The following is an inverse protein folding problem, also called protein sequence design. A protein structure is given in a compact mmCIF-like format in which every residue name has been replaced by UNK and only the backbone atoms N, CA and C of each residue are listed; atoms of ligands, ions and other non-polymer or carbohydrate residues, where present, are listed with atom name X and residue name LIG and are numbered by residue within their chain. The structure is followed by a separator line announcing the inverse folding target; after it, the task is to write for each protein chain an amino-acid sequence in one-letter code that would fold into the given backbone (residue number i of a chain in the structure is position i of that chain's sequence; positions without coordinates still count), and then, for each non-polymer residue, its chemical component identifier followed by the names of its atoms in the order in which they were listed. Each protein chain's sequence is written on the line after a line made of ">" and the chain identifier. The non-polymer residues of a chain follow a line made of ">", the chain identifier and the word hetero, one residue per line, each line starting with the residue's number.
data_IF_774709895358
#
_entry.id   IF_774709895358
#
_cell.length_a   1.000
_cell.length_b   1.000
_cell.length_c   1.000
_cell.angle_alpha   90.00
_cell.angle_beta   90.00
_cell.angle_gamma   90.00
#
_symmetry.space_group_name_H-M   'P 1'
#
loop_
_entity.id
_entity.type
_entity.pdbx_description
1 polymer ?
#
# COMPACT_ATOMS: atom_id res chain seq x y z
N UNK A 1 10.24 -13.13 37.38
CA UNK A 1 11.31 -13.25 37.44
C UNK A 1 11.91 -12.27 38.71
N UNK A 2 11.56 -11.29 38.88
CA UNK A 2 11.76 -10.50 40.27
C UNK A 2 11.49 -11.56 41.02
N UNK A 3 10.66 -12.13 41.48
CA UNK A 3 10.17 -13.27 42.38
C UNK A 3 11.44 -14.26 42.55
N UNK A 4 11.94 -15.12 41.31
CA UNK A 4 12.70 -15.88 41.63
C UNK A 4 14.34 -15.36 41.86
N UNK A 5 14.53 -14.42 41.61
CA UNK A 5 15.80 -13.52 41.99
C UNK A 5 15.66 -13.13 43.57
N UNK A 6 14.47 -12.77 43.90
CA UNK A 6 14.87 -12.65 45.53
C UNK A 6 14.57 -14.26 46.26
N UNK A 7 13.78 -15.24 45.67
CA UNK A 7 14.22 -16.57 46.14
C UNK A 7 15.24 -17.12 46.39
N UNK A 8 16.19 -16.59 44.95
CA UNK A 8 17.68 -16.87 44.61
C UNK A 8 18.56 -15.97 45.74
N UNK A 9 18.89 -14.57 45.79
CA UNK A 9 19.29 -13.80 46.74
C UNK A 9 19.09 -13.06 48.22
N UNK A 10 17.77 -13.17 48.27
CA UNK A 10 17.33 -13.10 49.95
C UNK A 10 17.55 -11.55 50.09
N UNK A 11 16.76 -10.67 49.27
CA UNK A 11 17.25 -9.21 49.35
C UNK A 11 16.21 -8.31 50.15
N UNK A 12 16.16 -7.15 50.59
CA UNK A 12 15.59 -7.01 51.49
C UNK A 12 14.33 -5.59 50.05
N UNK A 13 14.93 -5.37 49.31
CA UNK A 13 14.11 -4.45 48.27
C UNK A 13 14.71 -5.20 46.97
N UNK A 14 13.80 -5.13 45.58
CA UNK A 14 14.62 -5.09 44.26
C UNK A 14 13.44 -4.46 43.34
N UNK A 15 14.23 -4.08 42.62
CA UNK A 15 13.46 -3.06 41.31
C UNK A 15 13.88 -3.42 39.88
N UNK A 16 12.85 -3.16 39.02
CA UNK A 16 13.35 -3.47 37.22
C UNK A 16 12.95 -2.30 36.64
N UNK A 17 13.85 -1.42 36.03
CA UNK A 17 13.33 -0.49 35.53
C UNK A 17 13.68 -0.61 34.06
N UNK A 18 12.73 -0.10 32.79
CA UNK A 18 12.79 -0.71 31.78
C UNK A 18 12.75 0.74 31.06
N UNK A 19 13.60 0.95 30.14
CA UNK A 19 13.72 2.11 29.01
C UNK A 19 12.04 2.08 28.28
N UNK A 20 11.82 3.43 28.11
CA UNK A 20 10.57 3.96 26.90
C UNK A 20 10.52 4.06 25.72
N UNK A 21 10.18 3.97 25.09
CA UNK A 21 10.07 4.44 23.19
C UNK A 21 10.94 5.45 23.50
N UNK A 22 10.60 6.60 24.48
CA UNK A 22 10.51 8.30 24.81
C UNK A 22 11.91 8.15 25.42
N UNK A 23 13.04 7.38 25.34
CA UNK A 23 14.29 7.42 26.10
C UNK A 23 14.12 7.55 27.62
N UNK A 24 12.65 7.55 28.38
CA UNK A 24 12.50 8.13 29.55
C UNK A 24 12.68 6.13 30.63
N UNK A 25 13.14 6.07 31.79
CA UNK A 25 12.92 4.91 32.32
C UNK A 25 12.22 4.94 33.32
N UNK A 26 11.16 3.96 33.40
CA UNK A 26 9.86 3.13 34.20
C UNK A 26 10.03 2.61 34.92
N UNK A 27 10.03 1.99 36.56
CA UNK A 27 9.70 1.37 36.90
C UNK A 27 8.53 0.30 36.76
N UNK A 28 9.14 -0.90 36.04
CA UNK A 28 8.18 -2.07 35.65
C UNK A 28 7.93 -3.15 36.78
N UNK A 29 8.93 -2.62 37.59
CA UNK A 29 8.08 -4.02 38.65
C UNK A 29 9.34 -4.19 40.07
N UNK A 30 8.52 -3.98 41.39
CA UNK A 30 9.31 -3.81 42.24
C UNK A 30 8.66 -4.99 43.71
N UNK A 31 9.65 -5.11 44.30
CA UNK A 31 9.45 -6.29 45.73
C UNK A 31 9.87 -5.30 46.78
N UNK A 32 9.22 -5.88 47.77
CA UNK A 32 10.27 -5.47 48.94
C UNK A 32 9.81 -6.25 50.44
N UNK A 33 10.57 -7.07 51.15
CA UNK A 33 10.36 -7.49 52.45
C UNK A 33 10.06 -6.64 53.27
N UNK A 34 8.37 -6.52 54.03
CA UNK A 34 8.02 -5.69 55.16
C UNK A 34 7.45 -4.20 54.77
N UNK A 35 7.48 -4.43 53.86
CA UNK A 35 6.05 -3.03 53.17
C UNK A 35 7.18 -1.47 52.92
N UNK A 36 8.76 -2.00 53.26
CA UNK A 36 9.62 -0.90 53.36
C UNK A 36 9.14 0.20 51.61
N UNK A 37 9.49 1.41 51.99
CA UNK A 37 9.10 2.07 50.73
C UNK A 37 10.70 1.88 49.88
N UNK A 38 10.26 1.76 48.91
CA UNK A 38 11.22 1.94 47.30
C UNK A 38 12.22 3.34 47.41
N UNK A 39 12.01 4.04 47.82
CA UNK A 39 12.58 5.72 47.40
C UNK A 39 13.83 5.69 47.54
N UNK A 40 14.76 4.59 48.31
CA UNK A 40 16.36 4.08 48.09
C UNK A 40 16.74 3.93 46.48
N UNK A 41 16.22 3.49 46.02
CA UNK A 41 16.47 2.65 44.53
C UNK A 41 16.49 3.72 43.36
N UNK A 42 15.53 5.08 43.77
CA UNK A 42 15.52 5.82 42.49
C UNK A 42 16.85 6.88 42.51
N UNK A 43 17.46 5.95 42.00
CA UNK A 43 19.15 7.25 41.62
C UNK A 43 19.20 7.71 40.29
N UNK A 44 19.24 8.70 39.75
CA UNK A 44 19.52 9.24 38.66
C UNK A 44 20.94 8.63 38.03
N UNK A 45 21.79 8.69 39.35
CA UNK A 45 23.15 8.21 39.10
C UNK A 45 23.28 6.33 38.67
N UNK A 46 22.41 5.79 39.47
CA UNK A 46 22.34 4.54 38.88
C UNK A 46 21.45 4.20 38.00
N UNK A 47 20.50 5.17 37.29
CA UNK A 47 19.72 4.93 35.91
C UNK A 47 20.54 4.91 34.84
N UNK A 48 21.35 5.94 34.80
CA UNK A 48 22.47 6.07 33.64
C UNK A 48 23.58 5.56 33.74
N UNK A 49 24.24 5.03 34.63
CA UNK A 49 25.68 4.11 34.95
C UNK A 49 25.16 2.94 33.82
N UNK A 50 23.98 2.32 35.12
CA UNK A 50 23.66 0.94 34.85
C UNK A 50 22.85 0.94 33.61
N UNK A 51 21.38 1.49 33.51
CA UNK A 51 20.75 1.48 32.39
C UNK A 51 21.03 2.11 31.35
N UNK A 52 21.82 3.08 30.95
CA UNK A 52 22.29 3.86 29.50
C UNK A 52 23.36 3.60 29.81
N UNK A 53 24.71 3.33 30.61
CA UNK A 53 26.24 2.98 30.21
C UNK A 53 26.55 1.52 30.19
N UNK A 54 25.69 0.82 30.55
CA UNK A 54 25.77 -0.86 30.65
C UNK A 54 26.71 -1.16 31.94
N UNK A 55 27.17 -0.41 33.05
CA UNK A 55 27.71 -0.61 33.72
C UNK A 55 27.34 -1.48 35.25
N UNK A 56 27.64 -2.43 35.48
CA UNK A 56 27.32 -3.12 36.43
C UNK A 56 27.89 -2.80 37.69
N UNK A 57 26.67 -2.75 38.99
CA UNK A 57 27.01 -2.25 40.31
C UNK A 57 27.17 -2.98 41.40
N UNK A 58 28.23 -2.92 42.00
CA UNK A 58 28.18 -3.74 43.47
C UNK A 58 29.14 -3.07 44.13
N UNK A 59 28.00 -2.76 45.79
CA UNK A 59 29.05 -1.77 46.39
C UNK A 59 28.16 -2.11 47.70
N UNK A 60 29.65 -2.49 48.55
CA UNK A 60 29.37 -3.50 49.57
C UNK A 60 30.17 -2.59 50.81
N UNK A 61 29.35 -2.06 51.62
CA UNK A 61 29.71 -1.34 52.62
C UNK A 61 30.18 0.46 52.33
N UNK A 62 30.93 0.44 53.74
CA UNK A 62 31.41 1.88 53.58
C UNK A 62 32.79 2.25 52.42
N UNK A 63 33.22 1.39 52.04
CA UNK A 63 34.79 1.48 51.33
C UNK A 63 34.03 1.52 49.58
N UNK A 64 33.24 1.68 49.36
CA UNK A 64 32.30 1.76 48.26
C UNK A 64 33.71 2.10 47.40
N UNK A 65 33.84 1.92 46.27
CA UNK A 65 34.60 2.01 44.70
C UNK A 65 34.39 4.02 44.74
N UNK A 66 35.28 4.09 44.00
CA UNK A 66 35.25 5.88 44.01
C UNK A 66 34.58 6.04 43.06
N UNK A 67 33.90 5.09 42.13
CA UNK A 67 33.24 5.56 40.99
C UNK A 67 31.59 5.64 41.25
N UNK A 68 31.22 4.83 42.78
CA UNK A 68 30.13 4.94 43.37
C UNK A 68 29.80 5.60 44.39
N UNK A 69 31.16 6.69 44.61
CA UNK A 69 30.78 7.75 45.56
C UNK A 69 29.67 8.55 45.78
N UNK A 70 28.96 8.88 44.68
CA UNK A 70 27.65 9.29 44.67
C UNK A 70 26.50 8.67 44.72
N UNK A 71 26.26 7.26 45.37
CA UNK A 71 25.61 6.32 45.98
C UNK A 71 25.91 6.11 47.39
N UNK A 72 26.71 6.79 47.73
CA UNK A 72 26.67 7.26 48.90
C UNK A 72 25.37 7.84 49.86
N UNK A 73 24.64 8.85 49.15
CA UNK A 73 23.35 9.03 49.77
C UNK A 73 22.26 8.16 49.85
N UNK A 74 22.61 6.36 49.36
CA UNK A 74 22.09 5.31 49.41
C UNK A 74 22.36 4.74 50.96
N UNK A 75 23.58 4.73 51.18
CA UNK A 75 24.14 4.27 52.02
C UNK A 75 23.82 4.78 53.48
N UNK A 76 23.92 6.10 53.23
CA UNK A 76 23.20 6.66 54.35
C UNK A 76 21.85 6.88 54.69
N UNK A 77 21.16 6.05 54.01
CA UNK A 77 19.78 5.49 54.17
C UNK A 77 19.45 4.41 54.67
N UNK A 78 20.93 3.37 55.40
CA UNK A 78 20.63 2.51 55.76
C UNK A 78 20.83 0.99 54.97
N UNK A 79 21.49 1.35 53.84
CA UNK A 79 21.74 0.28 52.53
C UNK A 79 23.34 -0.12 52.87
N UNK A 80 23.49 -1.70 53.47
CA UNK A 80 24.39 -2.21 53.53
C UNK A 80 25.38 -2.58 52.36
N UNK A 81 24.40 -3.13 51.25
CA UNK A 81 24.83 -3.66 50.21
C UNK A 81 23.68 -3.35 48.87
N UNK A 82 24.65 -2.80 47.95
CA UNK A 82 23.35 -3.18 46.36
C UNK A 82 24.40 -3.66 45.42
N UNK A 83 23.37 -4.75 44.94
CA UNK A 83 24.09 -5.41 43.47
C UNK A 83 22.95 -4.21 41.75
N UNK A 84 23.43 -3.85 41.31
CA UNK A 84 22.53 -3.40 40.15
C UNK A 84 23.24 -4.07 38.69
N UNK A 85 22.35 -4.94 37.49
CA UNK A 85 22.87 -5.14 36.26
C UNK A 85 22.24 -4.58 35.30
N UNK A 86 22.20 -4.51 34.20
CA UNK A 86 21.92 -4.04 33.07
C UNK A 86 21.16 -4.99 32.46
N UNK A 87 20.02 -4.30 31.97
CA UNK A 87 19.37 -5.49 31.22
C UNK A 87 19.58 -4.99 29.56
N UNK A 88 19.99 -5.94 28.55
CA UNK A 88 20.81 -5.62 27.74
C UNK A 88 20.48 -6.49 26.77
N UNK A 89 20.29 -6.42 25.31
CA UNK A 89 20.23 -6.93 24.22
C UNK A 89 21.46 -6.77 22.87
N UNK A 90 21.31 -7.26 21.74
CA UNK A 90 22.33 -6.83 20.68
C UNK A 90 21.76 -5.45 20.24
N UNK A 91 21.18 -4.84 20.30
CA UNK A 91 20.20 -3.74 20.02
C UNK A 91 20.92 -2.55 21.10
N UNK A 92 20.92 -3.06 21.89
CA UNK A 92 21.55 -1.85 23.42
C UNK A 92 20.82 -1.67 24.46
N UNK A 93 20.76 -1.14 25.24
CA UNK A 93 20.30 -1.14 26.26
C UNK A 93 18.63 -1.12 26.55
N UNK A 94 17.99 -1.87 27.68
CA UNK A 94 16.60 -2.43 27.64
C UNK A 94 16.35 -1.48 29.00
N UNK A 95 17.30 -1.41 29.78
CA UNK A 95 16.93 -1.14 31.55
C UNK A 95 17.89 -1.56 32.37
N UNK A 96 17.56 -1.41 33.93
CA UNK A 96 18.21 -2.43 34.74
C UNK A 96 17.85 -3.04 35.70
N UNK A 97 17.97 -4.38 36.43
CA UNK A 97 17.72 -4.72 37.62
C UNK A 97 18.66 -4.76 38.80
N UNK A 98 18.16 -3.86 39.95
CA UNK A 98 18.68 -3.50 41.07
C UNK A 98 18.36 -4.48 42.48
N UNK A 99 18.88 -4.74 43.13
CA UNK A 99 18.41 -5.32 44.35
C UNK A 99 19.48 -4.93 45.85
N UNK A 100 19.18 -4.37 46.82
CA UNK A 100 19.34 -4.00 48.33
C UNK A 100 18.92 -4.81 48.87
N UNK A 101 20.45 -4.90 50.14
CA UNK A 101 20.47 -5.38 51.54
C UNK A 101 20.42 -4.57 52.35
N UNK A 102 19.70 -4.26 53.56
CA UNK A 102 19.26 -3.65 54.51
C UNK A 102 20.03 -4.25 55.71
N UNK A 103 20.26 -5.47 55.59
CA UNK A 103 21.00 -6.52 56.75
C UNK A 103 22.22 -6.41 56.74
N UNK A 104 22.72 -6.38 57.53
CA UNK A 104 24.11 -6.48 57.99
C UNK A 104 24.78 -7.92 57.93
N UNK A 105 23.50 -9.34 57.96
CA UNK A 105 24.24 -10.47 58.34
C UNK A 105 24.39 -10.96 56.82
N UNK A 106 24.19 -10.11 55.78
CA UNK A 106 24.68 -10.82 54.03
C UNK A 106 24.80 -9.76 53.53
N UNK A 107 26.10 -8.81 53.43
CA UNK A 107 25.90 -8.73 52.17
C UNK A 107 26.17 -9.43 50.73
N UNK A 108 25.62 -8.62 49.88
CA UNK A 108 25.95 -9.60 48.46
C UNK A 108 27.81 -9.31 48.09
N UNK A 109 27.70 -10.89 47.58
CA UNK A 109 29.36 -10.97 47.35
C UNK A 109 29.03 -11.63 45.48
N UNK A 110 30.52 -11.79 45.39
CA UNK A 110 30.17 -11.87 43.84
C UNK A 110 29.35 -13.02 43.11
N UNK A 111 29.12 -14.12 43.98
CA UNK A 111 28.38 -15.55 43.29
C UNK A 111 26.61 -14.53 43.34
N UNK A 112 26.81 -13.51 44.21
CA UNK A 112 25.25 -13.19 44.27
C UNK A 112 25.01 -11.95 43.17
N UNK A 113 26.14 -11.42 42.83
CA UNK A 113 26.48 -10.44 41.56
C UNK A 113 26.26 -11.35 40.37
N UNK A 114 27.01 -12.50 39.98
CA UNK A 114 27.06 -13.35 38.93
C UNK A 114 25.56 -13.91 38.96
N UNK A 115 24.89 -13.92 39.63
CA UNK A 115 23.49 -15.03 39.57
C UNK A 115 22.60 -13.86 39.39
N UNK A 116 22.62 -12.60 39.44
CA UNK A 116 22.02 -11.57 38.76
C UNK A 116 21.99 -11.43 37.37
N UNK A 117 23.51 -11.38 37.57
CA UNK A 117 23.73 -11.50 35.90
C UNK A 117 22.95 -12.18 35.12
N UNK A 118 22.91 -13.68 35.22
CA UNK A 118 22.56 -14.86 34.90
C UNK A 118 21.21 -14.43 34.66
N UNK A 119 20.30 -14.09 35.42
CA UNK A 119 18.62 -13.53 35.58
C UNK A 119 18.77 -12.25 35.21
N UNK A 120 19.43 -11.45 34.86
CA UNK A 120 19.22 -10.12 34.01
C UNK A 120 19.70 -10.95 32.42
N UNK A 121 20.30 -11.30 32.12
CA UNK A 121 20.30 -12.04 30.78
C UNK A 121 18.98 -12.54 30.49
N UNK A 122 18.90 -13.63 30.88
CA UNK A 122 17.25 -14.42 30.56
C UNK A 122 16.78 -13.50 30.60
N UNK A 123 16.12 -12.57 31.92
CA UNK A 123 15.19 -11.61 31.78
C UNK A 123 15.15 -10.82 30.23
N UNK A 124 16.73 -10.19 30.06
CA UNK A 124 16.72 -9.11 28.87
C UNK A 124 16.03 -9.53 28.03
N UNK A 125 16.54 -11.15 27.74
CA UNK A 125 16.23 -12.04 26.04
C UNK A 125 14.59 -11.95 26.21
N UNK A 126 13.61 -12.34 27.64
CA UNK A 126 12.49 -12.25 27.50
C UNK A 126 11.64 -11.35 27.04
N UNK A 127 12.21 -10.42 27.93
CA UNK A 127 11.60 -8.33 27.53
C UNK A 127 12.03 -8.35 26.14
N UNK A 128 12.52 -8.64 25.58
CA UNK A 128 12.94 -8.29 24.13
C UNK A 128 12.22 -9.13 23.37
N UNK A 129 11.56 -10.38 23.38
CA UNK A 129 10.80 -11.00 22.66
C UNK A 129 9.29 -10.66 22.74
N UNK A 130 9.17 -9.92 24.27
CA UNK A 130 7.53 -9.54 24.28
C UNK A 130 7.17 -8.49 23.55
N UNK A 131 8.38 -7.35 23.46
CA UNK A 131 8.81 -6.47 22.76
C UNK A 131 8.69 -6.76 20.94
N UNK A 132 9.16 -7.40 21.00
CA UNK A 132 9.11 -8.01 19.33
C UNK A 132 8.03 -8.50 19.12
N UNK A 133 7.19 -9.11 19.81
CA UNK A 133 5.88 -10.19 19.53
C UNK A 133 4.70 -8.92 19.87
N UNK A 134 4.36 -8.00 20.69
CA UNK A 134 3.72 -6.82 20.65
C UNK A 134 3.92 -5.75 18.99
N UNK A 135 4.84 -5.64 19.23
CA UNK A 135 5.29 -4.94 17.65
C UNK A 135 4.88 -5.66 16.43
N UNK A 136 4.84 -6.70 16.28
CA UNK A 136 4.28 -7.71 15.15
C UNK A 136 2.96 -7.49 15.15
N UNK A 137 2.29 -8.05 16.26
CA UNK A 137 0.75 -7.92 16.89
C UNK A 137 0.07 -6.30 16.10
N UNK A 138 0.72 -5.27 16.39
CA UNK A 138 0.51 -4.26 16.54
C UNK A 138 0.59 -3.59 14.90
N UNK A 139 1.40 -4.53 14.23
CA UNK A 139 2.11 -3.91 12.46
C UNK A 139 0.71 -4.90 11.99
N UNK A 140 0.51 -5.80 12.15
CA UNK A 140 -0.48 -6.93 11.79
C UNK A 140 -2.29 -6.64 11.70
N UNK A 141 -2.75 -5.65 12.85
CA UNK A 141 -3.74 -4.72 12.98
C UNK A 141 -3.68 -3.76 12.07
N UNK A 142 -2.58 -2.91 12.22
CA UNK A 142 -2.42 -2.00 11.00
C UNK A 142 -2.76 -2.60 9.46
N UNK A 143 -1.78 -2.91 8.82
CA UNK A 143 -2.27 -3.94 7.94
C UNK A 143 -3.23 -4.21 7.38
N UNK A 144 -3.84 -4.58 8.35
CA UNK A 144 -5.70 -5.67 8.51
C UNK A 144 -6.89 -4.06 7.76
N UNK A 145 -6.07 -3.43 8.83
CA UNK A 145 -7.38 -2.53 8.75
C UNK A 145 -7.20 -1.48 7.26
N UNK A 146 -5.74 -1.64 6.84
CA UNK A 146 -5.77 -1.01 5.76
C UNK A 146 -5.88 -1.56 4.07
N UNK A 147 -5.67 -3.06 5.04
CA UNK A 147 -6.34 -3.55 4.00
C UNK A 147 -8.27 -3.71 3.77
N UNK A 148 -8.90 -3.63 4.94
CA UNK A 148 -10.12 -3.26 4.62
C UNK A 148 -10.76 -1.96 4.30
N UNK A 149 -9.60 -0.96 4.56
CA UNK A 149 -10.18 0.29 3.77
C UNK A 149 -9.88 0.32 2.39
N UNK A 150 -8.65 -0.32 2.14
CA UNK A 150 -8.90 -0.58 0.32
C UNK A 150 -10.00 -1.90 -0.48
N UNK A 151 -10.77 -2.49 0.48
CA UNK A 151 -11.61 -3.33 -0.18
C UNK A 151 -12.79 -2.58 -0.36
N UNK A 152 -12.99 -1.32 1.03
CA UNK A 152 -14.28 -0.73 1.13
C UNK A 152 -13.88 0.37 -0.02
N UNK A 153 -12.65 0.91 -0.76
CA UNK A 153 -12.90 1.87 -1.31
C UNK A 153 -12.63 1.06 -2.82
N UNK A 154 -12.58 -0.09 -2.86
CA UNK A 154 -12.70 -0.91 -4.46
C UNK A 154 -14.15 -0.85 -4.53
N UNK A 155 -15.08 -1.56 -3.77
CA UNK A 155 -16.73 -1.70 -3.55
C UNK A 155 -17.47 -0.66 -4.34
N UNK A 156 -16.12 1.04 -3.86
CA UNK A 156 -17.26 2.13 -4.29
C UNK A 156 -16.71 2.04 -5.38
N UNK A 157 -15.59 1.89 -6.03
CA UNK A 157 -15.51 2.01 -7.43
C UNK A 157 -15.82 1.48 -8.41
N UNK A 158 -15.98 0.28 -7.84
CA UNK A 158 -16.52 -1.00 -8.55
C UNK A 158 -18.22 -0.65 -8.72
N UNK A 159 -18.30 0.38 -8.31
CA UNK A 159 -19.79 1.16 -8.63
C UNK A 159 -19.85 2.28 -9.42
N UNK A 160 -18.76 2.29 -9.91
CA UNK A 160 -18.66 3.80 -11.13
C UNK A 160 -18.34 3.21 -12.23
N UNK A 161 -17.76 1.72 -12.65
CA UNK A 161 -17.91 1.28 -13.52
C UNK A 161 -19.48 0.60 -14.30
N UNK A 162 -19.66 0.67 -15.27
CA UNK A 162 -20.57 0.34 -16.13
C UNK A 162 -21.42 -0.92 -14.94
N UNK A 163 -22.80 -1.20 -14.58
CA UNK A 163 -23.44 -1.92 -14.23
C UNK A 163 -23.65 -3.40 -15.19
N UNK A 164 -23.50 -3.12 -16.12
CA UNK A 164 -23.79 -3.53 -17.16
C UNK A 164 -23.81 -3.25 -18.58
N UNK A 165 -23.35 -3.95 -19.71
CA UNK A 165 -23.30 -3.57 -21.12
C UNK A 165 -24.49 -2.74 -21.74
N UNK A 166 -24.87 -2.09 -22.27
CA UNK A 166 -26.41 -1.35 -22.45
C UNK A 166 -26.36 -2.03 -24.07
N UNK A 167 -27.75 -2.52 -24.45
CA UNK A 167 -28.50 -2.76 -25.57
C UNK A 167 -28.40 -1.61 -26.48
N UNK A 168 -27.66 -1.45 -27.32
CA UNK A 168 -27.47 -0.62 -28.65
C UNK A 168 -27.79 -1.38 -30.15
N UNK A 169 -29.16 -0.74 -30.76
CA UNK A 169 -29.23 -1.19 -31.76
C UNK A 169 -28.04 -0.73 -32.71
N UNK A 170 -27.09 -2.27 -33.63
CA UNK A 170 -26.66 -1.98 -34.57
C UNK A 170 -25.24 -1.98 -34.13
N UNK A 171 -25.10 -2.70 -32.58
CA UNK A 171 -23.64 -2.53 -31.90
C UNK A 171 -24.02 -4.20 -31.10
N UNK A 172 -22.48 -4.74 -31.12
CA UNK A 172 -22.71 -5.97 -29.73
C UNK A 172 -21.69 -4.94 -29.02
N UNK A 173 -21.63 -5.51 -27.75
CA UNK A 173 -20.49 -4.92 -27.05
C UNK A 173 -20.09 -5.29 -26.10
N UNK A 174 -19.02 -5.26 -25.50
CA UNK A 174 -18.44 -6.11 -24.23
C UNK A 174 -17.55 -5.17 -23.44
N UNK A 175 -17.12 -4.46 -22.19
CA UNK A 175 -16.52 -4.37 -21.36
C UNK A 175 -15.93 -5.36 -20.41
N UNK A 176 -14.88 -4.89 -20.05
CA UNK A 176 -14.35 -5.44 -18.83
C UNK A 176 -12.76 -4.60 -18.32
N UNK A 177 -12.62 -4.66 -16.52
CA UNK A 177 -11.70 -4.09 -15.95
C UNK A 177 -11.18 -5.23 -15.02
N UNK A 178 -9.69 -5.83 -14.98
CA UNK A 178 -9.09 -6.52 -13.72
C UNK A 178 -8.29 -5.67 -13.65
N UNK A 179 -8.31 -5.27 -11.73
CA UNK A 179 -7.40 -4.33 -11.28
C UNK A 179 -6.31 -5.10 -10.99
N UNK A 180 -5.35 -4.59 -10.98
CA UNK A 180 -3.64 -5.32 -10.80
C UNK A 180 -3.83 -5.62 -8.92
N UNK A 181 -4.20 -4.62 -7.99
CA UNK A 181 -4.20 -4.43 -7.23
C UNK A 181 -6.03 -4.21 -6.26
N UNK A 182 -5.84 -4.12 -5.12
CA UNK A 182 -7.44 -3.45 -4.44
C UNK A 182 -8.47 -2.59 -5.46
N UNK A 183 -7.49 -1.42 -5.94
CA UNK A 183 -8.44 -0.59 -6.40
C UNK A 183 -7.36 -0.28 -7.71
N UNK A 184 -8.33 0.00 -8.90
CA UNK A 184 -7.48 0.59 -10.25
C UNK A 184 -7.45 1.59 -10.82
N UNK A 185 -6.28 2.08 -11.70
CA UNK A 185 -6.78 3.43 -12.13
C UNK A 185 -7.13 3.56 -13.33
N UNK A 186 -7.42 2.76 -13.84
CA UNK A 186 -8.81 2.61 -15.35
C UNK A 186 -9.97 2.63 -14.86
N UNK A 187 -10.20 3.18 -15.75
CA UNK A 187 -11.71 3.28 -16.22
C UNK A 187 -12.45 3.07 -17.81
N UNK A 188 -13.80 2.82 -17.72
CA UNK A 188 -14.30 2.60 -18.84
C UNK A 188 -15.43 3.27 -18.65
N UNK A 189 -15.99 3.37 -20.13
CA UNK A 189 -17.17 4.14 -20.10
C UNK A 189 -18.18 3.72 -21.47
N UNK A 190 -19.82 3.10 -21.75
CA UNK A 190 -20.04 2.62 -22.53
C UNK A 190 -21.94 3.43 -22.52
N UNK A 191 -21.99 4.28 -23.18
CA UNK A 191 -23.33 5.11 -23.14
C UNK A 191 -23.77 5.30 -23.98
N UNK A 192 -25.30 4.87 -24.78
CA UNK A 192 -26.43 5.06 -25.49
C UNK A 192 -25.82 6.91 -25.71
N UNK A 193 -25.95 7.05 -26.33
CA UNK A 193 -26.76 8.66 -26.82
C UNK A 193 -27.84 8.73 -28.30
N UNK A 194 -28.45 10.07 -28.19
CA UNK A 194 -29.52 10.04 -28.96
C UNK A 194 -30.60 9.56 -28.92
N UNK A 195 -31.17 9.13 -28.49
CA UNK A 195 -31.97 7.54 -28.36
C UNK A 195 -31.52 6.66 -28.74
N UNK A 196 -30.87 6.30 -28.15
CA UNK A 196 -29.46 5.00 -28.68
C UNK A 196 -29.10 5.33 -30.26
N UNK A 197 -29.23 6.12 -30.74
CA UNK A 197 -28.64 6.19 -32.64
C UNK A 197 -26.86 6.20 -32.82
N UNK A 198 -26.58 6.92 -31.11
CA UNK A 198 -25.39 6.98 -31.41
C UNK A 198 -24.74 6.72 -29.56
N UNK A 199 -23.63 5.78 -30.32
CA UNK A 199 -22.62 4.85 -29.14
C UNK A 199 -21.41 5.83 -28.65
N UNK A 200 -21.39 6.29 -27.53
CA UNK A 200 -19.85 6.57 -26.94
C UNK A 200 -19.31 5.50 -26.02
N UNK A 201 -18.46 5.46 -26.09
CA UNK A 201 -17.10 4.34 -26.01
C UNK A 201 -15.78 5.29 -25.17
N UNK A 202 -15.47 5.15 -23.61
CA UNK A 202 -14.31 5.77 -23.48
C UNK A 202 -13.75 4.92 -22.37
N UNK A 203 -12.13 4.63 -22.34
CA UNK A 203 -11.23 4.17 -21.84
C UNK A 203 -10.40 4.77 -21.19
N UNK A 204 -10.01 5.11 -19.89
CA UNK A 204 -9.20 5.86 -19.77
C UNK A 204 -7.65 5.33 -18.73
N UNK A 205 -6.69 5.73 -18.56
CA UNK A 205 -6.06 5.67 -17.40
C UNK A 205 -4.87 6.22 -16.86
N UNK A 206 -5.33 6.60 -15.12
CA UNK A 206 -4.54 7.66 -14.80
C UNK A 206 -3.01 6.66 -14.14
N UNK A 207 -2.25 7.71 -14.26
CA UNK A 207 -0.99 7.81 -13.97
C UNK A 207 -0.89 7.43 -12.53
N UNK A 208 -0.32 6.45 -12.02
CA UNK A 208 0.39 5.73 -11.13
C UNK A 208 -0.75 4.87 -10.38
N UNK A 209 -0.75 4.72 -9.08
CA UNK A 209 -1.46 2.98 -8.78
C UNK A 209 -1.92 3.54 -6.92
N UNK A 210 -3.11 2.43 -7.07
CA UNK A 210 -3.68 2.54 -5.27
C UNK A 210 -4.13 4.01 -5.28
N UNK A 211 -4.78 3.82 -4.14
CA UNK A 211 -5.78 4.87 -3.80
C UNK A 211 -5.94 6.41 -4.49
N UNK A 212 -4.96 6.86 -4.86
CA UNK A 212 -4.72 8.16 -5.21
C UNK A 212 -4.51 8.17 -6.84
N UNK A 213 -4.60 7.32 -7.33
CA UNK A 213 -5.18 6.77 -8.77
C UNK A 213 -6.48 6.59 -8.96
N UNK A 214 -7.15 5.74 -7.52
CA UNK A 214 -8.52 5.86 -7.88
C UNK A 214 -9.27 7.08 -7.91
N UNK A 215 -8.67 7.93 -7.21
CA UNK A 215 -9.75 9.17 -6.45
C UNK A 215 -9.60 9.89 -7.68
N UNK A 216 -8.72 9.81 -8.51
CA UNK A 216 -8.09 10.58 -9.49
C UNK A 216 -9.32 10.27 -10.87
N UNK A 217 -9.15 8.89 -10.68
CA UNK A 217 -10.49 8.21 -11.73
C UNK A 217 -11.98 8.18 -11.55
N UNK A 218 -12.06 8.37 -10.24
CA UNK A 218 -13.35 8.93 -9.92
C UNK A 218 -13.63 10.30 -10.27
N UNK A 219 -13.03 11.12 -10.19
CA UNK A 219 -12.90 12.74 -10.11
C UNK A 219 -13.07 12.68 -11.91
N UNK A 220 -12.21 11.77 -12.75
CA UNK A 220 -12.42 12.14 -14.15
C UNK A 220 -13.47 11.61 -14.75
N UNK A 221 -14.20 10.73 -13.63
CA UNK A 221 -15.32 9.88 -14.18
C UNK A 221 -16.51 11.51 -14.25
N UNK A 222 -16.47 12.26 -12.54
CA UNK A 222 -17.50 13.05 -12.65
C UNK A 222 -17.40 13.91 -13.56
N UNK A 223 -16.02 14.58 -14.10
CA UNK A 223 -16.01 16.05 -14.48
C UNK A 223 -16.68 15.37 -16.43
N UNK A 224 -16.24 13.97 -16.68
CA UNK A 224 -16.80 13.51 -17.73
C UNK A 224 -18.07 13.32 -18.13
N UNK A 225 -18.29 13.18 -17.04
CA UNK A 225 -20.24 12.85 -16.92
C UNK A 225 -21.34 14.22 -17.94
N UNK A 226 -20.89 15.18 -17.31
CA UNK A 226 -21.72 16.24 -17.89
C UNK A 226 -21.83 16.64 -19.28
N UNK A 227 -20.61 16.32 -19.84
CA UNK A 227 -20.21 16.58 -21.39
C UNK A 227 -20.42 15.65 -22.22
N UNK A 228 -20.47 14.06 -21.49
CA UNK A 228 -21.45 13.19 -22.22
C UNK A 228 -22.91 13.13 -22.15
N UNK A 229 -23.39 13.71 -21.62
CA UNK A 229 -24.96 14.04 -21.40
C UNK A 229 -25.29 14.81 -21.84
N UNK A 230 -24.78 15.93 -22.05
CA UNK A 230 -25.19 17.16 -23.14
C UNK A 230 -24.72 17.10 -24.50
N UNK A 231 -24.02 15.51 -24.52
CA UNK A 231 -24.17 15.35 -26.51
C UNK A 231 -22.49 16.05 -27.19
N UNK A 232 -21.61 16.39 -26.11
CA UNK A 232 -20.66 16.99 -26.84
C UNK A 232 -19.25 16.21 -27.23
N UNK A 233 -18.70 16.45 -28.29
CA UNK A 233 -17.96 15.96 -29.62
C UNK A 233 -16.80 14.67 -28.36
N UNK A 234 -16.17 14.27 -29.18
CA UNK A 234 -15.28 13.21 -28.36
C UNK A 234 -13.82 14.31 -27.80
N UNK A 235 -13.48 15.12 -28.92
CA UNK A 235 -12.69 16.54 -28.86
C UNK A 235 -12.98 17.40 -27.16
N UNK A 236 -14.27 18.00 -27.76
CA UNK A 236 -14.60 18.86 -26.59
C UNK A 236 -14.72 18.16 -24.99
N UNK A 237 -14.63 16.95 -24.84
CA UNK A 237 -14.74 16.11 -23.78
C UNK A 237 -13.50 16.12 -23.53
N UNK A 238 -12.46 15.59 -24.22
CA UNK A 238 -10.85 15.81 -24.39
C UNK A 238 -10.34 17.23 -23.58
N UNK A 239 -10.93 18.13 -24.41
CA UNK A 239 -10.76 19.59 -23.96
C UNK A 239 -11.17 19.99 -22.65
N UNK A 240 -12.56 19.57 -21.84
CA UNK A 240 -12.78 20.35 -20.61
C UNK A 240 -12.50 19.77 -20.23
N UNK A 241 -12.37 18.17 -19.46
CA UNK A 241 -11.70 17.30 -19.08
C UNK A 241 -9.85 17.22 -18.69
N UNK A 242 -9.65 17.61 -19.31
CA UNK A 242 -8.10 17.79 -19.61
C UNK A 242 -7.75 19.26 -18.77
N UNK A 243 -8.39 20.24 -19.15
CA UNK A 243 -8.42 21.63 -18.36
C UNK A 243 -8.89 21.32 -17.18
N UNK A 244 -9.89 21.08 -16.45
CA UNK A 244 -10.36 20.37 -15.41
C UNK A 244 -9.23 19.80 -14.52
N UNK A 245 -8.89 18.74 -15.21
CA UNK A 245 -7.85 17.86 -14.46
C UNK A 245 -6.75 18.39 -14.32
N UNK A 246 -6.28 19.28 -15.00
CA UNK A 246 -5.37 20.25 -15.01
C UNK A 246 -5.15 21.39 -13.32
N UNK A 247 -6.47 21.85 -13.53
CA UNK A 247 -6.49 23.27 -12.36
C UNK A 247 -6.53 22.54 -11.32
N UNK A 248 -7.31 21.43 -10.57
CA UNK A 248 -7.45 20.51 -9.99
C UNK A 248 -6.45 19.06 -9.24
N UNK A 249 -5.39 19.35 -10.22
CA UNK A 249 -4.20 17.87 -9.79
C UNK A 249 -3.14 18.39 -9.46
N UNK A 250 -2.59 18.58 -8.52
CA UNK A 250 -1.12 18.40 -8.62
C UNK A 250 -0.11 18.45 -9.67
N UNK A 251 0.84 18.78 -9.89
CA UNK A 251 2.23 18.89 -10.84
C UNK A 251 2.29 16.94 -11.09
N UNK A 252 1.89 16.74 -12.39
CA UNK A 252 2.83 15.32 -12.78
C UNK A 252 2.02 14.18 -12.39
N UNK A 253 0.53 14.45 -12.37
CA UNK A 253 -1.04 14.27 -12.06
C UNK A 253 -1.56 14.36 -13.50
N UNK A 254 -1.51 13.26 -13.99
CA UNK A 254 -1.89 13.42 -15.49
C UNK A 254 -3.16 11.66 -15.73
N UNK A 255 -4.33 11.87 -16.84
CA UNK A 255 -4.78 10.43 -17.22
C UNK A 255 -4.58 10.48 -18.76
N UNK A 256 -4.40 9.19 -19.30
CA UNK A 256 -4.67 9.33 -20.50
C UNK A 256 -6.30 8.47 -21.11
N UNK A 257 -6.38 8.77 -22.18
CA UNK A 257 -7.73 8.58 -22.67
C UNK A 257 -8.32 8.35 -24.21
N UNK A 258 -8.72 7.40 -24.18
CA UNK A 258 -9.38 6.93 -25.81
C UNK A 258 -10.75 7.06 -25.53
N UNK A 259 -11.66 8.26 -26.24
CA UNK A 259 -12.78 8.68 -26.13
C UNK A 259 -13.35 8.39 -27.79
N UNK A 260 -14.29 7.75 -28.02
CA UNK A 260 -15.18 7.82 -29.18
C UNK A 260 -16.79 7.63 -29.58
N UNK A 261 -17.50 8.57 -30.35
CA UNK A 261 -18.72 8.68 -30.84
C UNK A 261 -18.95 7.37 -32.24
N UNK A 262 -19.29 6.68 -32.00
CA UNK A 262 -20.18 5.60 -33.45
C UNK A 262 -21.28 5.91 -33.67
N UNK A 263 -21.49 6.48 -34.90
CA UNK A 263 -23.23 6.39 -35.48
C UNK A 263 -23.43 4.60 -35.96
N UNK A 264 -24.18 4.21 -35.58
CA UNK A 264 -24.73 3.11 -36.43
C UNK A 264 -25.68 2.92 -37.75
N UNK A 265 -26.64 4.25 -37.51
CA UNK A 265 -27.06 4.32 -39.29
C UNK A 265 -25.83 4.51 -40.40
N UNK A 266 -25.02 5.53 -40.05
CA UNK A 266 -24.13 5.90 -41.24
C UNK A 266 -22.41 5.21 -40.82
N UNK A 267 -22.16 4.17 -40.07
CA UNK A 267 -20.85 3.41 -39.63
C UNK A 267 -20.23 4.81 -39.32
N UNK A 268 -20.36 5.39 -38.91
CA UNK A 268 -19.19 6.68 -38.72
C UNK A 268 -18.90 6.42 -37.39
N UNK A 269 -17.31 6.30 -36.91
CA UNK A 269 -16.24 6.15 -35.85
C UNK A 269 -15.81 7.58 -35.98
N UNK A 270 -16.58 8.57 -35.26
CA UNK A 270 -15.31 9.85 -34.70
C UNK A 270 -14.16 9.58 -32.89
N UNK A 271 -13.14 10.04 -33.41
CA UNK A 271 -12.45 9.46 -31.91
C UNK A 271 -11.68 10.83 -31.65
N UNK A 272 -11.18 11.09 -30.55
CA UNK A 272 -10.31 11.39 -30.04
C UNK A 272 -9.17 10.85 -28.88
N UNK A 273 -7.94 10.76 -28.89
CA UNK A 273 -6.73 9.87 -28.52
C UNK A 273 -5.62 10.51 -27.55
N UNK A 274 -6.03 10.96 -26.43
CA UNK A 274 -5.48 12.22 -25.56
C UNK A 274 -4.27 11.10 -24.80
N UNK A 275 -2.90 10.46 -25.57
CA UNK A 275 -2.23 10.19 -25.19
C UNK A 275 -1.80 8.80 -24.66
N UNK A 276 -3.59 7.65 -24.85
CA UNK A 276 -3.73 6.35 -24.28
C UNK A 276 -3.31 5.58 -25.71
N UNK A 277 -2.77 4.10 -25.14
CA UNK A 277 -2.63 3.15 -26.43
C UNK A 277 -3.73 3.23 -27.33
N UNK A 278 -2.83 3.30 -29.00
CA UNK A 278 -3.64 3.30 -29.91
C UNK A 278 -4.87 2.41 -29.75
N UNK A 279 -6.20 2.60 -30.38
CA UNK A 279 -7.31 1.36 -30.10
C UNK A 279 -6.93 0.56 -31.90
N UNK A 280 -7.39 -0.37 -31.66
CA UNK A 280 -7.45 -1.29 -32.89
C UNK A 280 -8.97 -1.46 -33.78
N UNK A 281 -9.14 -0.52 -35.04
CA UNK A 281 -10.17 -1.08 -35.64
C UNK A 281 -10.13 -2.20 -36.68
N UNK A 282 -10.35 -3.54 -36.42
CA UNK A 282 -10.31 -4.95 -36.90
C UNK A 282 -11.53 -5.10 -38.25
N UNK A 283 -10.79 -4.91 -39.33
CA UNK A 283 -11.98 -4.66 -40.51
C UNK A 283 -12.83 -6.46 -40.65
N UNK A 284 -13.41 -6.82 -41.17
CA UNK A 284 -14.26 -7.92 -41.41
C UNK A 284 -13.48 -8.99 -42.41
N UNK A 285 -12.56 -8.18 -43.27
CA UNK A 285 -11.72 -8.61 -44.04
C UNK A 285 -10.06 -8.89 -43.27
N UNK A 286 -10.44 -8.69 -41.97
CA UNK A 286 -9.17 -9.10 -41.26
C UNK A 286 -7.83 -8.10 -41.53
N UNK A 287 -7.96 -6.66 -41.83
CA UNK A 287 -7.13 -6.11 -41.73
C UNK A 287 -6.92 -5.13 -40.32
N UNK A 288 -6.26 -4.51 -39.70
CA UNK A 288 -5.99 -4.12 -38.54
C UNK A 288 -5.60 -2.34 -38.77
N UNK A 289 -5.89 -1.51 -38.19
CA UNK A 289 -5.85 -0.28 -38.65
C UNK A 289 -5.57 0.21 -36.97
N UNK A 290 -4.48 1.05 -36.44
CA UNK A 290 -4.17 1.76 -35.28
C UNK A 290 -4.81 3.04 -35.53
N UNK A 291 -5.85 3.35 -34.32
CA UNK A 291 -6.48 4.40 -34.22
C UNK A 291 -4.98 5.45 -33.01
N UNK A 292 -4.03 5.93 -33.77
CA UNK A 292 -3.23 7.14 -33.19
C UNK A 292 -3.90 7.92 -31.95
N UNK A 293 -2.92 8.08 -30.97
CA UNK A 293 -3.09 9.50 -30.07
C UNK A 293 -3.23 11.00 -31.30
N UNK A 294 -4.27 11.73 -30.91
CA UNK A 294 -4.91 13.02 -31.41
C UNK A 294 -4.20 13.87 -29.98
N UNK A 295 -3.71 13.89 -29.47
CA UNK A 295 -3.74 14.72 -28.74
C UNK A 295 -2.71 14.47 -27.45
N UNK A 296 -2.16 14.79 -26.63
CA UNK A 296 -1.15 14.47 -25.21
C UNK A 296 -1.82 14.00 -24.15
N UNK A 297 -1.58 13.76 -23.07
CA UNK A 297 -2.28 12.83 -22.12
C UNK A 297 -3.49 14.10 -21.26
N UNK A 298 -4.47 14.32 -20.67
CA UNK A 298 -4.94 14.95 -19.81
C UNK A 298 -4.99 15.31 -18.98
N UNK A 299 -4.41 17.00 -18.63
CA UNK A 299 -3.99 17.26 -17.50
C UNK A 299 -2.82 17.69 -17.54
N UNK A 300 -2.21 17.38 -18.55
CA UNK A 300 -0.28 17.24 -18.28
C UNK A 300 -0.20 18.32 -18.61
N UNK A 301 -0.97 19.26 -19.40
CA UNK A 301 -0.38 20.76 -20.09
C UNK A 301 -1.33 21.44 -19.73
N UNK A 302 -1.15 22.92 -19.71
CA UNK A 302 -2.72 23.51 -19.26
C UNK A 302 -3.40 23.85 -20.36
N UNK A 303 -2.77 24.66 -21.48
CA UNK A 303 -3.17 24.83 -23.17
C UNK A 303 -2.75 23.64 -24.05
N UNK A 304 -4.01 23.09 -24.20
CA UNK A 304 -3.84 21.78 -24.80
C UNK A 304 -4.35 21.61 -26.54
N UNK A 305 -4.51 21.87 -27.66
CA UNK A 305 -5.27 21.52 -28.32
C UNK A 305 -5.40 20.20 -28.62
N UNK A 306 -6.42 19.56 -28.61
CA UNK A 306 -7.15 18.43 -29.36
C UNK A 306 -7.39 18.26 -30.44
N UNK A 307 -7.12 17.29 -31.20
CA UNK A 307 -7.65 16.63 -32.60
C UNK A 307 -8.84 15.57 -32.48
N UNK A 308 -9.77 15.50 -33.32
CA UNK A 308 -10.32 14.45 -33.86
C UNK A 308 -10.55 13.83 -34.96
N UNK A 309 -10.23 12.64 -35.13
CA UNK A 309 -10.11 11.50 -36.66
C UNK A 309 -11.66 11.16 -36.83
N UNK A 310 -11.57 10.77 -37.69
CA UNK A 310 -12.94 9.71 -38.15
C UNK A 310 -12.90 8.60 -39.16
N UNK A 311 -13.36 7.54 -38.38
CA UNK A 311 -12.90 6.43 -39.53
C UNK A 311 -14.15 5.72 -40.22
N UNK A 312 -14.45 5.07 -41.26
CA UNK A 312 -15.85 4.39 -41.73
C UNK A 312 -15.41 2.92 -40.74
N UNK A 313 -16.67 2.35 -40.24
CA UNK A 313 -16.56 1.39 -40.01
C UNK A 313 -17.88 0.48 -40.28
N UNK A 314 -17.65 -0.47 -41.45
CA UNK A 314 -18.36 -1.63 -42.05
C UNK A 314 -18.79 -2.45 -40.99
N UNK A 315 -19.45 -3.15 -41.32
CA UNK A 315 -20.86 -4.07 -41.28
C UNK A 315 -19.57 -5.58 -40.74
N UNK A 316 -19.33 -5.99 -39.49
CA UNK A 316 -18.50 -6.74 -39.25
C UNK A 316 -17.33 -6.28 -38.14
N UNK A 317 -17.15 -4.84 -38.78
CA UNK A 317 -16.17 -4.33 -38.23
C UNK A 317 -15.80 -4.68 -36.71
N UNK A 318 -14.71 -4.52 -36.59
CA UNK A 318 -14.78 -4.54 -34.41
C UNK A 318 -13.40 -3.53 -34.14
N UNK A 319 -14.45 -2.44 -33.34
CA UNK A 319 -13.47 -1.83 -32.44
C UNK A 319 -12.95 -2.15 -31.28
N UNK A 320 -11.24 -2.01 -30.70
CA UNK A 320 -10.72 -2.56 -29.82
C UNK A 320 -10.13 -1.48 -29.19
N UNK A 321 -10.20 -1.09 -27.74
CA UNK A 321 -9.66 -0.23 -26.58
C UNK A 321 -9.85 -0.79 -26.01
N UNK A 322 -8.52 -0.14 -25.26
CA UNK A 322 -7.74 -1.00 -23.81
C UNK A 322 -6.34 -0.17 -23.37
N UNK A 323 -6.50 -0.60 -22.37
CA UNK A 323 -5.08 -0.10 -21.29
C UNK A 323 -3.72 -0.73 -21.56
N UNK A 324 -2.77 -0.20 -20.93
CA UNK A 324 -1.65 -0.61 -21.47
C UNK A 324 -1.17 -1.79 -20.68
N UNK A 325 -1.56 -1.95 -19.71
CA UNK A 325 -1.53 -3.07 -18.33
C UNK A 325 -2.00 -4.05 -19.52
N UNK A 326 -2.60 -4.11 -20.74
CA UNK A 326 -3.25 -5.54 -21.73
C UNK A 326 -1.48 -5.96 -22.12
N UNK A 327 -0.86 -4.68 -22.61
CA UNK A 327 0.35 -4.94 -23.64
C UNK A 327 1.52 -5.08 -23.04
N UNK A 328 1.46 -4.56 -21.80
CA UNK A 328 2.57 -4.33 -21.02
C UNK A 328 2.83 -5.82 -19.97
N UNK A 329 2.12 -6.77 -20.49
CA UNK A 329 1.25 -7.48 -19.49
C UNK A 329 3.24 -8.40 -19.91
N UNK A 330 4.12 -9.19 -18.44
CA UNK A 330 5.66 -9.07 -18.89
C UNK A 330 5.50 -10.91 -18.52
N UNK A 331 6.31 -11.65 -19.17
CA UNK A 331 6.60 -12.77 -18.45
C UNK A 331 7.64 -13.00 -17.72
N UNK A 332 8.24 -14.19 -17.01
CA UNK A 332 9.45 -13.86 -16.23
C UNK A 332 11.13 -14.08 -16.77
N UNK A 333 11.29 -13.41 -17.78
CA UNK A 333 11.71 -12.64 -18.40
C UNK A 333 12.16 -11.41 -18.78
N UNK A 334 11.01 -10.50 -18.78
CA UNK A 334 10.42 -9.72 -18.71
C UNK A 334 9.93 -9.05 -19.65
N UNK A 335 9.96 -9.95 -20.88
CA UNK A 335 9.53 -9.33 -22.40
C UNK A 335 7.78 -9.32 -22.15
N UNK A 336 7.16 -8.38 -22.94
CA UNK A 336 5.96 -7.24 -22.89
C UNK A 336 5.14 -8.61 -23.42
N UNK A 337 3.74 -8.71 -23.41
CA UNK A 337 2.87 -9.47 -24.78
C UNK A 337 2.52 -8.62 -25.90
N UNK A 338 3.00 -7.51 -25.75
CA UNK A 338 2.88 -6.69 -26.79
C UNK A 338 1.48 -6.50 -27.79
N UNK A 339 1.33 -5.24 -28.59
CA UNK A 339 0.46 -5.19 -29.11
C UNK A 339 0.11 -5.95 -30.59
N UNK A 340 1.23 -6.61 -31.17
CA UNK A 340 1.36 -7.53 -32.17
C UNK A 340 0.58 -8.88 -31.60
N UNK A 341 0.30 -9.33 -30.28
CA UNK A 341 -0.07 -10.66 -30.12
C UNK A 341 -1.58 -10.05 -29.48
N UNK A 342 -1.82 -9.51 -29.13
CA UNK A 342 -2.98 -8.48 -28.70
C UNK A 342 -4.36 -8.64 -30.40
N UNK A 343 -3.49 -7.91 -30.90
CA UNK A 343 -4.43 -7.67 -32.67
C UNK A 343 -4.60 -9.35 -33.22
N UNK A 344 -3.27 -10.07 -33.09
CA UNK A 344 -3.78 -11.43 -33.46
C UNK A 344 -4.74 -12.37 -32.92
N UNK A 345 -4.90 -12.39 -31.81
CA UNK A 345 -6.00 -12.77 -30.61
C UNK A 345 -7.44 -12.58 -31.38
N UNK A 346 -7.27 -11.07 -31.24
CA UNK A 346 -8.68 -10.47 -31.69
C UNK A 346 -8.85 -10.50 -33.19
N UNK A 347 -8.18 -10.76 -34.45
CA UNK A 347 -8.55 -11.69 -35.42
C UNK A 347 -8.77 -12.69 -35.67
N UNK A 348 -8.15 -13.60 -34.65
CA UNK A 348 -8.73 -15.00 -34.67
C UNK A 348 -9.78 -15.03 -34.41
N UNK A 349 -10.10 -14.63 -33.25
CA UNK A 349 -11.81 -15.18 -32.48
C UNK A 349 -12.47 -13.54 -33.26
N UNK A 350 -12.49 -12.84 -33.85
CA UNK A 350 -13.28 -11.68 -34.03
C UNK A 350 -14.83 -11.90 -34.96
N UNK A 351 -14.77 -13.20 -34.87
CA UNK A 351 -16.58 -13.50 -35.57
C UNK A 351 -17.05 -14.39 -34.12
N UNK A 352 -16.66 -14.31 -33.37
CA UNK A 352 -17.16 -15.46 -32.16
C UNK A 352 -17.66 -14.16 -31.29
N UNK A 353 -18.68 -14.54 -30.62
CA UNK A 353 -19.39 -13.30 -29.56
C UNK A 353 -18.13 -12.42 -28.82
N UNK A 354 -18.78 -11.35 -28.32
CA UNK A 354 -17.76 -10.19 -28.30
C UNK A 354 -16.76 -11.08 -26.34
N UNK A 355 -17.43 -11.27 -25.81
CA UNK A 355 -17.27 -12.04 -24.04
C UNK A 355 -16.31 -13.10 -24.66
N UNK A 356 -16.44 -13.86 -25.81
CA UNK A 356 -15.41 -15.47 -26.00
C UNK A 356 -14.05 -14.44 -26.42
N UNK A 357 -14.00 -13.44 -27.06
CA UNK A 357 -13.05 -12.55 -27.50
C UNK A 357 -12.30 -11.93 -26.40
N UNK A 358 -13.13 -11.57 -25.78
CA UNK A 358 -12.31 -10.74 -24.14
C UNK A 358 -11.78 -12.27 -23.58
N UNK A 359 -12.56 -13.23 -23.33
CA UNK A 359 -11.77 -14.50 -22.59
C UNK A 359 -10.67 -15.30 -23.25
N UNK A 360 -10.41 -15.17 -24.70
CA UNK A 360 -9.60 -15.50 -25.03
C UNK A 360 -8.74 -14.39 -25.32
N UNK A 361 -8.09 -13.33 -24.92
CA UNK A 361 -7.37 -12.21 -24.70
C UNK A 361 -6.86 -12.86 -23.30
N UNK A 362 -7.80 -12.17 -21.98
CA UNK A 362 -7.17 -12.68 -20.99
C UNK A 362 -6.62 -14.31 -20.77
N UNK A 363 -7.60 -15.32 -21.03
CA UNK A 363 -6.20 -16.25 -21.67
C UNK A 363 -4.90 -16.54 -22.12
N UNK A 364 -4.76 -16.15 -23.15
CA UNK A 364 -3.84 -15.98 -24.23
C UNK A 364 -2.78 -14.55 -23.46
N UNK A 365 -2.85 -14.20 -22.55
CA UNK A 365 -1.43 -13.35 -21.74
C UNK A 365 -1.52 -13.94 -20.27
N UNK A 366 -2.57 -14.80 -19.76
CA UNK A 366 -2.20 -15.71 -18.43
C UNK A 366 -1.44 -16.81 -19.30
N UNK A 367 -1.31 -17.34 -20.46
CA UNK A 367 -0.94 -17.97 -20.81
C UNK A 367 1.10 -17.58 -20.97
N UNK A 368 0.83 -16.43 -21.40
CA UNK A 368 2.35 -15.76 -21.55
C UNK A 368 2.83 -15.43 -20.79
N UNK A 369 1.83 -14.98 -19.44
CA UNK A 369 2.70 -14.17 -18.10
C UNK A 369 3.27 -15.62 -17.66
N UNK A 370 2.42 -16.64 -17.41
CA UNK A 370 2.65 -18.26 -17.04
C UNK A 370 2.58 -17.99 -15.54
N UNK A 371 1.88 -17.08 -15.16
CA UNK A 371 1.93 -16.78 -13.36
C UNK A 371 2.55 -15.96 -12.92
N UNK A 372 3.68 -15.43 -13.38
CA UNK A 372 4.35 -13.59 -13.22
C UNK A 372 3.29 -12.60 -12.85
N UNK A 373 3.11 -12.22 -11.94
CA UNK A 373 2.75 -11.07 -11.31
C UNK A 373 2.28 -10.18 -12.62
N UNK A 374 0.27 -9.68 -13.13
CA UNK A 374 0.37 -8.27 -13.40
C UNK A 374 0.76 -7.09 -12.54
N UNK A 375 1.71 -6.30 -13.30
CA UNK A 375 2.01 -4.80 -12.72
C UNK A 375 1.12 -4.11 -12.76
N UNK A 376 0.24 -3.88 -13.77
CA UNK A 376 -0.81 -2.73 -13.95
C UNK A 376 -2.05 -3.37 -14.64
N UNK A 377 -3.25 -2.59 -14.32
CA UNK A 377 -4.70 -2.88 -14.40
C UNK A 377 -4.86 -3.05 -16.08
N UNK A 378 -5.96 -3.90 -16.37
CA UNK A 378 -6.25 -4.24 -17.52
C UNK A 378 -7.71 -4.17 -17.71
N UNK A 379 -7.57 -3.34 -18.95
CA UNK A 379 -9.22 -2.76 -19.13
C UNK A 379 -9.56 -3.02 -20.37
N UNK A 380 -10.49 -3.67 -21.15
CA UNK A 380 -10.71 -4.32 -22.13
C UNK A 380 -11.99 -3.45 -22.94
N UNK A 381 -12.46 -2.75 -23.93
CA UNK A 381 -14.33 -2.74 -24.38
C UNK A 381 -13.65 -3.11 -26.22
N UNK A 382 -14.51 -3.67 -25.81
CA UNK A 382 -14.88 -4.39 -27.65
C UNK A 382 -16.46 -4.02 -28.12
N UNK A 383 -16.60 -3.40 -29.34
CA UNK A 383 -17.52 -2.66 -29.91
C UNK A 383 -17.34 -3.69 -31.30
N UNK A 384 -18.35 -4.18 -31.74
CA UNK A 384 -18.72 -4.48 -32.79
C UNK A 384 -19.96 -4.10 -33.80
N UNK A 385 -19.79 -3.77 -34.88
CA UNK A 385 -20.79 -3.55 -35.79
C UNK A 385 -21.73 -4.18 -36.50
N UNK A 386 -22.96 -4.50 -35.98
CA UNK A 386 -23.80 -5.58 -36.76
C UNK A 386 -24.87 -5.63 -37.42
N UNK A 387 -25.36 -4.10 -37.52
CA UNK A 387 -26.17 -3.48 -38.65
C UNK A 387 -25.61 -1.95 -39.23
#
# INVERSE_FOLDING_TARGET
>A
MLDRAFEALNPDQGVIYLKQPTGEHHRAAERSVDGLAHEHLESATLLKKVAEEGLTAHVCGLDADPEWKSAESMLDQGVKSLIAVPLTDSQGPLGMIAMTSLSSRSPFGDRELEMLVSVASVASLRIRNLILTEEAVRRSLEVDQIDRELKLARKIQVGLLPSGVPEVEGFELHGCSAPCRHVSGDYYQIVPRRDGKELLVMVADVVGKGLGASLLTASLEALAAGPIEVGRSPVEICDRVGRRLHDRTTTGKFATMFIASLNGGEGKLTFANAGQSPGLLIGANGRAMRLKATGPPLGLFLNTDYSESSRRMALGDLLVVYTDGLTEAADSEDREYGLRRLTLVCKNHRDKPLKEVAQAVERDIGEFARGHPYEDDRTLVLVRRTH
#
